data_IF_655654582012
#
_entry.id   IF_655654582012
#
_cell.length_a   1.000
_cell.length_b   1.000
_cell.length_c   1.000
_cell.angle_alpha   90.00
_cell.angle_beta   90.00
_cell.angle_gamma   90.00
#
_symmetry.space_group_name_H-M   'P 1'
#
loop_
_entity.id
_entity.type
_entity.pdbx_description
1 polymer ?
#
# COMPACT_ATOMS: atom_id res chain seq x y z
N UNK A 1 35.91 17.00 12.47
CA UNK A 1 34.34 16.41 12.04
C UNK A 1 33.47 15.06 12.73
N UNK A 2 32.57 16.01 13.42
CA UNK A 2 31.99 14.73 14.29
C UNK A 2 30.86 13.98 13.72
N UNK A 3 31.85 12.52 13.55
CA UNK A 3 30.76 11.81 12.73
C UNK A 3 29.60 11.49 13.57
N UNK A 4 28.53 11.51 13.07
CA UNK A 4 27.19 11.62 13.47
C UNK A 4 26.73 9.75 13.51
N UNK A 5 27.30 9.17 14.33
CA UNK A 5 27.09 7.97 14.26
C UNK A 5 25.54 7.42 15.03
N UNK A 6 24.54 6.59 14.61
CA UNK A 6 23.79 6.35 15.80
C UNK A 6 24.46 5.71 16.96
N UNK A 7 23.87 5.76 17.51
CA UNK A 7 24.25 5.42 18.99
C UNK A 7 23.44 3.97 19.21
N UNK A 8 23.61 2.75 18.68
CA UNK A 8 22.90 1.57 19.07
C UNK A 8 22.60 0.99 20.31
N UNK A 9 23.17 1.24 21.23
CA UNK A 9 23.15 1.10 22.69
C UNK A 9 22.34 1.90 23.71
N UNK A 10 21.54 2.85 23.04
CA UNK A 10 20.53 4.05 23.75
C UNK A 10 19.30 2.80 23.55
N UNK A 11 18.91 2.88 25.06
CA UNK A 11 17.78 2.06 25.67
C UNK A 11 16.44 3.06 25.06
N UNK A 12 16.32 3.47 24.43
CA UNK A 12 15.27 4.59 23.94
C UNK A 12 14.81 4.23 22.54
N UNK A 13 16.31 4.30 22.09
CA UNK A 13 16.24 3.53 20.52
C UNK A 13 15.80 1.74 20.51
N UNK A 14 16.15 1.32 21.08
CA UNK A 14 16.25 -0.17 21.42
C UNK A 14 14.63 -0.37 21.65
N UNK A 15 13.78 0.42 22.82
CA UNK A 15 12.54 0.21 22.95
C UNK A 15 11.63 0.52 22.28
N UNK A 16 11.88 1.54 21.27
CA UNK A 16 10.86 2.20 20.18
C UNK A 16 11.09 1.32 18.55
N UNK A 17 12.04 0.45 18.52
CA UNK A 17 12.89 0.26 17.03
C UNK A 17 11.45 -0.45 16.48
N UNK A 18 10.96 -1.28 17.20
CA UNK A 18 9.49 -1.49 16.75
C UNK A 18 8.55 -1.51 16.61
N UNK A 19 8.34 -0.61 17.25
CA UNK A 19 6.96 0.65 17.53
C UNK A 19 6.39 1.14 16.27
N UNK A 20 5.45 1.08 15.40
CA UNK A 20 5.23 1.53 14.18
C UNK A 20 3.76 0.59 13.78
N UNK A 21 2.96 1.29 13.18
CA UNK A 21 1.66 0.93 12.29
C UNK A 21 2.80 0.41 11.03
N UNK A 22 2.02 -0.19 9.86
CA UNK A 22 2.43 -0.47 8.65
C UNK A 22 0.60 -0.82 8.19
N UNK A 23 0.84 0.23 7.01
CA UNK A 23 -0.50 0.23 5.73
C UNK A 23 0.20 -0.88 4.60
N UNK A 24 -0.13 -1.40 3.83
CA UNK A 24 -0.31 -2.05 2.50
C UNK A 24 -1.52 -1.60 1.44
N UNK A 25 -0.97 -1.03 0.65
CA UNK A 25 -1.68 -0.98 -0.85
C UNK A 25 -0.94 -1.67 -2.11
N UNK A 26 -1.69 -2.50 -2.56
CA UNK A 26 -1.74 -2.87 -3.79
C UNK A 26 -2.42 -2.71 -5.36
N UNK A 27 -1.52 -1.98 -6.01
CA UNK A 27 -2.70 -1.84 -7.89
C UNK A 27 -2.73 -3.22 -8.00
N UNK A 28 -3.45 -3.12 -9.10
CA UNK A 28 -3.74 -4.08 -10.29
C UNK A 28 -4.74 -3.45 -11.40
N UNK A 29 -4.44 -3.67 -12.82
CA UNK A 29 -4.81 -3.72 -13.47
C UNK A 29 -6.07 -4.44 -13.69
N UNK A 30 -7.16 -4.44 -14.28
CA UNK A 30 -8.03 -5.59 -14.45
C UNK A 30 -7.86 -5.65 -16.24
N UNK A 31 -7.76 -7.38 -16.31
CA UNK A 31 -7.37 -7.50 -17.41
C UNK A 31 -8.87 -8.03 -18.31
N UNK A 32 -9.26 -8.04 -19.33
CA UNK A 32 -10.39 -9.95 -19.91
C UNK A 32 -9.37 -10.82 -20.05
N UNK A 33 -10.09 -11.91 -20.60
CA UNK A 33 -9.22 -13.18 -20.49
C UNK A 33 -8.40 -13.15 -21.88
N UNK A 34 -8.35 -12.66 -22.80
CA UNK A 34 -7.25 -12.18 -23.72
C UNK A 34 -6.30 -11.29 -23.52
N UNK A 35 -6.46 -10.77 -22.27
CA UNK A 35 -5.32 -9.91 -21.70
C UNK A 35 -4.98 -8.32 -22.16
N UNK A 36 -6.17 -8.06 -22.86
CA UNK A 36 -6.74 -6.15 -22.99
C UNK A 36 -7.59 -6.02 -21.79
N UNK A 37 -7.03 -4.99 -21.51
CA UNK A 37 -7.66 -3.49 -20.44
C UNK A 37 -9.34 -4.08 -20.52
N UNK A 38 -9.57 -4.28 -19.64
CA UNK A 38 -11.29 -4.38 -18.80
C UNK A 38 -11.99 -2.69 -19.08
N UNK A 39 -12.66 -2.56 -20.17
CA UNK A 39 -13.81 -1.79 -20.57
C UNK A 39 -15.08 -1.69 -19.74
N UNK A 40 -15.43 -2.68 -18.46
CA UNK A 40 -16.81 -2.86 -17.71
C UNK A 40 -16.60 -1.50 -16.15
N UNK A 41 -17.74 -1.44 -15.95
CA UNK A 41 -17.89 -0.59 -14.68
C UNK A 41 -17.40 -1.31 -13.15
N UNK A 42 -16.68 -0.56 -12.65
CA UNK A 42 -16.24 -0.94 -10.92
C UNK A 42 -17.16 -2.00 -10.44
N UNK A 43 -16.95 -3.55 -9.99
CA UNK A 43 -17.77 -4.09 -9.73
C UNK A 43 -17.81 -4.28 -8.13
N UNK A 44 -17.23 -3.70 -7.63
CA UNK A 44 -17.09 -3.75 -6.03
C UNK A 44 -17.66 -1.96 -5.00
N UNK A 45 -18.92 -1.60 -5.72
CA UNK A 45 -19.53 -0.14 -5.27
C UNK A 45 -19.59 -0.82 -3.39
N UNK A 46 -19.16 0.40 -3.17
CA UNK A 46 -19.20 0.34 -1.04
C UNK A 46 -18.02 -0.53 -0.34
N UNK A 47 -16.86 -1.05 -0.85
CA UNK A 47 -15.97 -1.89 -0.62
C UNK A 47 -15.15 -0.44 0.07
N UNK A 48 -15.02 -0.66 1.47
CA UNK A 48 -13.99 0.51 2.01
C UNK A 48 -12.64 -0.18 1.95
N UNK A 49 -12.35 -1.69 1.69
CA UNK A 49 -10.59 -2.02 1.23
C UNK A 49 -10.68 -2.30 -0.14
N UNK A 50 -11.38 -1.61 -0.57
CA UNK A 50 -11.12 -2.07 -2.62
C UNK A 50 -11.74 -0.34 -3.24
N UNK A 51 -11.08 -0.08 -3.72
CA UNK A 51 -11.15 1.44 -4.70
C UNK A 51 -10.94 1.45 -5.96
N UNK A 52 -11.22 2.60 -6.74
CA UNK A 52 -9.94 2.88 -7.77
C UNK A 52 -8.91 3.69 -7.69
N UNK A 53 -7.91 3.71 -8.51
CA UNK A 53 -7.12 4.99 -8.46
C UNK A 53 -6.92 5.86 -9.68
N UNK A 54 -6.59 6.10 -10.43
CA UNK A 54 -6.46 7.05 -11.95
C UNK A 54 -7.57 6.40 -12.72
N UNK A 55 -7.50 5.40 -13.18
CA UNK A 55 -8.34 4.89 -14.68
C UNK A 55 -9.23 4.09 -14.31
N UNK A 56 -10.67 4.07 -14.57
CA UNK A 56 -11.81 2.98 -13.93
C UNK A 56 -11.31 1.14 -13.96
N UNK A 57 -10.33 0.88 -14.95
CA UNK A 57 -9.48 -0.10 -14.51
C UNK A 57 -8.45 -0.29 -14.00
N UNK A 58 -7.91 0.83 -13.32
CA UNK A 58 -7.14 0.51 -12.09
C UNK A 58 -7.87 0.08 -10.67
N UNK A 59 -7.68 -0.90 -10.37
CA UNK A 59 -7.93 -1.06 -8.90
C UNK A 59 -6.46 -0.99 -8.12
N UNK A 60 -6.69 -0.12 -7.14
CA UNK A 60 -5.86 0.12 -5.52
C UNK A 60 -6.81 -0.75 -5.02
N UNK A 61 -6.46 -2.25 -5.37
CA UNK A 61 -6.57 -3.47 -4.27
C UNK A 61 -5.95 -3.47 -2.90
N UNK A 62 -6.95 -4.07 -1.67
CA UNK A 62 -6.66 -3.79 -0.94
C UNK A 62 -5.85 -2.92 0.02
N UNK A 63 -6.60 -1.72 0.55
CA UNK A 63 -5.70 -1.07 1.39
C UNK A 63 -6.11 -1.48 2.91
N UNK A 64 -5.07 -2.04 3.76
CA UNK A 64 -4.84 -2.46 4.98
C UNK A 64 -4.81 -0.88 5.64
N UNK A 65 -4.96 0.17 6.67
CA UNK A 65 -4.49 1.01 7.41
C UNK A 65 -4.13 0.80 8.37
#
# INVERSE_FOLDING_TARGET
MKTMSFNFDNQNIINNMYKGSFGIEKESLRVQKDGFLSHTAHPFENNPHIDRDFCENLLPSFITR
#
